data_IF_452724375287
#
_entry.id   IF_452724375287
#
_cell.length_a   1.000
_cell.length_b   1.000
_cell.length_c   1.000
_cell.angle_alpha   90.00
_cell.angle_beta   90.00
_cell.angle_gamma   90.00
#
_symmetry.space_group_name_H-M   'P 1'
#
loop_
_entity.id
_entity.type
_entity.pdbx_description
1 polymer ?
#
# COMPACT_ATOMS: atom_id res chain seq x y z
N UNK A 1 15.20 -18.45 -11.90
CA UNK A 1 14.43 -18.53 -11.08
C UNK A 1 14.45 -17.70 -10.14
N UNK A 2 13.75 -16.10 -10.23
CA UNK A 2 13.82 -14.78 -9.49
C UNK A 2 12.64 -15.37 -8.99
N UNK A 3 12.80 -15.61 -7.30
CA UNK A 3 11.67 -15.09 -6.67
C UNK A 3 11.06 -13.55 -6.25
N UNK A 4 9.61 -13.88 -5.98
CA UNK A 4 9.08 -12.46 -5.63
C UNK A 4 9.57 -11.53 -4.51
N UNK A 5 9.81 -10.60 -4.85
CA UNK A 5 9.70 -9.62 -3.39
C UNK A 5 9.28 -9.64 -2.64
N UNK A 6 8.53 -10.80 -2.33
CA UNK A 6 6.93 -10.90 -0.95
C UNK A 6 8.07 -11.16 0.48
N UNK A 7 8.55 -12.17 0.48
CA UNK A 7 9.10 -12.42 1.30
C UNK A 7 9.57 -11.33 3.01
N UNK A 8 9.56 -10.15 2.56
CA UNK A 8 10.60 -8.86 3.46
C UNK A 8 9.35 -8.02 3.48
N UNK A 9 8.13 -8.19 3.28
CA UNK A 9 6.70 -7.06 4.02
C UNK A 9 6.41 -7.75 5.09
N UNK A 10 6.11 -9.59 4.89
CA UNK A 10 5.05 -9.90 5.49
C UNK A 10 5.48 -9.94 7.20
N UNK A 11 6.82 -10.49 6.91
CA UNK A 11 7.76 -10.98 8.37
C UNK A 11 7.68 -9.53 9.00
N UNK A 12 7.64 -8.55 8.66
CA UNK A 12 7.86 -7.06 9.02
C UNK A 12 6.51 -6.65 10.01
N UNK A 13 5.57 -6.80 9.08
CA UNK A 13 3.86 -6.46 9.55
C UNK A 13 3.36 -7.31 10.32
N UNK A 14 3.84 -8.47 10.67
CA UNK A 14 3.36 -9.91 11.42
C UNK A 14 4.05 -9.29 12.98
N UNK A 15 4.93 -8.63 12.96
CA UNK A 15 5.62 -8.47 14.40
C UNK A 15 5.21 -6.65 14.73
N UNK A 16 4.61 -6.40 14.02
CA UNK A 16 4.26 -4.61 14.32
C UNK A 16 2.61 -5.02 14.69
N UNK A 17 2.79 -4.34 16.12
CA UNK A 17 1.23 -3.95 16.43
C UNK A 17 0.80 -2.54 15.81
N UNK A 18 0.34 -2.59 14.83
CA UNK A 18 -0.04 -1.72 14.12
C UNK A 18 -1.86 -1.82 13.62
N UNK A 19 -2.78 -0.88 13.90
CA UNK A 19 -3.78 -1.41 13.25
C UNK A 19 -4.19 -1.25 11.87
N UNK A 20 -3.17 -0.81 11.34
CA UNK A 20 -3.35 -0.37 9.72
C UNK A 20 -2.02 -0.38 9.26
N UNK A 21 -1.84 -0.79 7.91
CA UNK A 21 -0.34 -0.60 7.02
C UNK A 21 -1.15 0.70 5.78
N UNK A 22 -0.47 1.51 5.66
CA UNK A 22 -0.53 3.02 4.30
C UNK A 22 0.57 2.36 3.68
N UNK A 23 0.56 3.11 2.71
CA UNK A 23 1.30 3.08 1.09
C UNK A 23 0.77 3.80 0.64
N UNK A 24 1.92 4.45 -0.46
CA UNK A 24 1.04 5.93 -1.24
C UNK A 24 2.00 5.09 -2.91
N UNK A 25 0.54 5.00 -3.85
CA UNK A 25 1.14 4.37 -5.28
C UNK A 25 1.04 5.88 -5.93
N UNK A 26 1.43 6.11 -7.21
CA UNK A 26 1.19 6.93 -8.19
C UNK A 26 0.18 6.87 -8.52
N UNK A 27 -0.87 7.50 -8.68
CA UNK A 27 -2.57 7.66 -9.28
C UNK A 27 -2.41 7.43 -10.67
N UNK A 28 -1.61 7.55 -10.98
CA UNK A 28 -1.89 7.15 -12.43
C UNK A 28 -1.06 5.50 -13.03
N UNK A 29 -0.73 4.92 -12.01
CA UNK A 29 -0.32 3.46 -12.17
C UNK A 29 -1.29 2.63 -11.46
N UNK A 30 -2.52 2.58 -12.74
CA UNK A 30 -3.73 2.12 -11.87
C UNK A 30 -3.57 0.10 -12.20
N UNK A 31 -2.47 -0.07 -12.63
CA UNK A 31 -2.60 -1.73 -12.49
C UNK A 31 -2.34 -1.73 -11.49
N UNK A 32 -0.72 -1.07 -10.31
CA UNK A 32 -0.10 -1.31 -9.57
C UNK A 32 -1.70 -1.17 -8.34
N UNK A 33 -2.56 -0.08 -8.32
CA UNK A 33 -3.64 0.17 -7.59
C UNK A 33 -4.35 -0.89 -7.57
N UNK A 34 -4.69 -2.03 -8.48
CA UNK A 34 -5.64 -3.22 -8.85
C UNK A 34 -5.03 -4.44 -8.27
N UNK A 35 -3.36 -4.13 -8.22
CA UNK A 35 -2.72 -5.16 -7.33
C UNK A 35 -2.73 -5.27 -6.04
N UNK A 36 -2.70 -4.14 -5.05
CA UNK A 36 -2.53 -3.64 -3.90
C UNK A 36 -4.34 -3.94 -3.37
N UNK A 37 -5.47 -3.16 -4.41
CA UNK A 37 -6.64 -3.78 -4.13
C UNK A 37 -6.18 -5.37 -3.93
N UNK A 38 -6.66 -6.25 -4.62
CA UNK A 38 -6.32 -7.56 -4.62
C UNK A 38 -5.76 -8.39 -3.46
N UNK A 39 -5.22 -7.64 -2.82
CA UNK A 39 -4.28 -7.43 -1.63
C UNK A 39 -5.15 -7.33 -0.19
N UNK A 40 -6.45 -7.02 -0.49
CA UNK A 40 -6.84 -6.45 0.79
C UNK A 40 -6.25 -5.08 0.89
N UNK A 41 -5.88 -4.04 0.28
CA UNK A 41 -5.50 -2.66 0.46
C UNK A 41 -7.04 -1.94 -0.41
N UNK A 42 -7.33 -0.61 0.63
CA UNK A 42 -8.33 0.34 -0.25
C UNK A 42 -8.00 1.67 -0.23
N UNK A 43 -7.83 2.46 -1.93
CA UNK A 43 -7.74 3.60 -1.31
C UNK A 43 -8.66 4.80 -0.47
N UNK A 44 -7.99 5.27 0.05
CA UNK A 44 -8.89 6.14 1.11
C UNK A 44 -8.34 7.54 0.82
N UNK A 45 -7.50 8.08 -0.13
CA UNK A 45 -7.29 9.29 -0.36
C UNK A 45 -6.42 9.46 -1.43
N UNK A 46 -5.73 10.36 -1.68
CA UNK A 46 -4.65 10.99 -2.22
C UNK A 46 -3.82 12.33 -1.71
N UNK A 47 -2.30 12.37 -2.00
CA UNK A 47 -1.97 12.77 -1.56
C UNK A 47 -0.58 13.32 -2.64
N UNK A 48 -0.69 14.65 -2.70
CA UNK A 48 0.03 15.75 -3.73
C UNK A 48 1.08 16.23 -2.71
N UNK A 49 3.00 15.69 -2.01
CA UNK A 49 3.82 16.13 -1.26
C UNK A 49 4.10 17.89 -1.67
N UNK A 50 4.13 17.76 -2.80
CA UNK A 50 4.12 18.85 -3.46
C UNK A 50 4.23 19.68 -4.75
N UNK A 51 3.78 20.69 -5.44
CA UNK A 51 2.65 21.24 -6.44
C UNK A 51 3.30 20.61 -8.13
N UNK A 52 5.13 20.12 -7.55
CA UNK A 52 5.82 19.11 -8.27
C UNK A 52 5.68 17.96 -8.44
N UNK A 53 5.11 17.52 -7.37
CA UNK A 53 5.05 16.10 -7.50
C UNK A 53 4.07 15.32 -7.93
N UNK A 54 3.72 14.51 -8.22
CA UNK A 54 2.80 13.64 -8.91
C UNK A 54 1.49 13.38 -7.47
N UNK A 55 0.22 12.78 -8.02
CA UNK A 55 -0.85 13.02 -6.99
C UNK A 55 -0.55 11.39 -7.05
N UNK A 56 -0.42 11.31 -5.76
CA UNK A 56 0.09 9.36 -5.33
C UNK A 56 -1.61 9.06 -4.38
N UNK A 57 -2.38 7.62 -4.93
CA UNK A 57 -2.99 7.61 -4.14
C UNK A 57 -2.45 6.59 -3.31
N UNK A 58 -3.23 7.13 -1.55
CA UNK A 58 -3.08 6.63 -0.55
C UNK A 58 -3.88 5.60 0.01
N UNK A 59 -3.26 4.04 -0.24
CA UNK A 59 -3.81 3.11 -0.27
C UNK A 59 -3.13 2.50 0.80
N UNK A 60 -4.93 1.71 2.02
CA UNK A 60 -4.94 1.58 3.46
C UNK A 60 -5.05 0.08 3.87
N UNK A 61 -4.55 -0.67 4.30
CA UNK A 61 -5.11 -2.16 4.81
C UNK A 61 -5.09 -2.52 6.24
N UNK A 62 -6.37 -2.56 7.07
CA UNK A 62 -6.29 -3.00 7.93
C UNK A 62 -5.88 -4.07 8.40
N UNK A 63 -4.73 -4.33 9.74
CA UNK A 63 -4.17 -5.99 9.42
C UNK A 63 -4.86 -5.96 11.23
N UNK A 64 -5.48 -5.84 12.02
CA UNK A 64 -5.84 -5.54 13.18
C UNK A 64 -7.40 -5.49 13.31
N UNK A 65 -8.22 -6.70 13.41
CA UNK A 65 -9.64 -7.00 13.73
C UNK A 65 -9.90 -7.68 15.23
N UNK A 66 -10.32 -6.71 15.94
CA UNK A 66 -10.71 -6.98 17.15
C UNK A 66 -12.18 -7.55 17.03
#
# INVERSE_FOLDING_TARGET
>A
MSRPFQSGRDALIESLDVDFVKLLVDSTHTKVQALYERWGYEKRDEARPSDDSPVYAVMVRTVRID
#
